data_IF_722309851983
#
_entry.id   IF_722309851983
#
_cell.length_a   1.000
_cell.length_b   1.000
_cell.length_c   1.000
_cell.angle_alpha   90.00
_cell.angle_beta   90.00
_cell.angle_gamma   90.00
#
_symmetry.space_group_name_H-M   'P 1'
#
loop_
_entity.id
_entity.type
_entity.pdbx_description
1 polymer ?
#
# COMPACT_ATOMS: atom_id res chain seq x y z
N UNK A 1 -23.12 4.53 -1.33
CA UNK A 1 -22.74 5.58 -0.78
C UNK A 1 -22.21 6.38 -1.55
N UNK A 2 -21.70 8.15 -1.01
CA UNK A 2 -21.15 9.09 -2.39
C UNK A 2 -19.96 8.60 -3.35
N UNK A 3 -19.73 8.50 -4.05
CA UNK A 3 -18.46 7.76 -4.49
C UNK A 3 -17.91 9.73 -4.63
N UNK A 4 -16.76 9.13 -3.50
CA UNK A 4 -15.84 10.53 -3.73
C UNK A 4 -14.45 9.93 -4.55
N UNK A 5 -13.62 10.76 -5.27
CA UNK A 5 -13.20 10.81 -5.91
C UNK A 5 -11.41 10.57 -5.11
N UNK A 6 -10.94 9.49 -4.65
CA UNK A 6 -9.44 9.90 -4.29
C UNK A 6 -8.47 9.92 -4.90
N UNK A 7 -7.81 10.93 -4.85
CA UNK A 7 -6.19 11.00 -5.31
C UNK A 7 -5.15 10.67 -4.97
N UNK A 8 -4.00 9.81 -5.09
CA UNK A 8 -2.69 9.34 -4.75
C UNK A 8 -1.61 9.80 -5.15
N UNK A 9 -0.82 10.55 -4.74
CA UNK A 9 0.25 11.28 -5.32
C UNK A 9 1.69 10.92 -4.55
N UNK A 10 2.57 10.02 -5.44
CA UNK A 10 4.03 9.62 -4.40
C UNK A 10 4.81 10.51 -5.04
N UNK A 11 5.65 12.08 -4.55
CA UNK A 11 6.73 12.53 -5.46
C UNK A 11 7.89 11.38 -4.71
N UNK A 12 8.39 10.31 -4.19
CA UNK A 12 9.23 9.47 -4.15
C UNK A 12 9.68 9.94 -2.89
N UNK A 13 8.84 10.45 -1.64
CA UNK A 13 9.45 10.16 -0.64
C UNK A 13 8.04 10.42 0.17
N UNK A 14 7.46 11.17 -0.07
CA UNK A 14 5.90 11.23 0.45
C UNK A 14 4.83 10.88 -0.19
N UNK A 15 3.24 9.94 0.07
CA UNK A 15 2.09 9.61 -0.42
C UNK A 15 1.23 11.13 -0.13
N UNK A 16 0.88 11.67 -0.66
CA UNK A 16 0.07 13.03 -0.66
C UNK A 16 -1.94 12.35 -1.22
N UNK A 17 -2.33 12.70 -0.39
CA UNK A 17 -3.73 12.32 -0.59
C UNK A 17 -4.66 13.87 -1.20
N UNK A 18 -5.40 13.59 -2.54
CA UNK A 18 -6.62 14.73 -2.61
C UNK A 18 -7.76 14.14 -2.43
N UNK A 19 -9.00 14.78 -2.43
CA UNK A 19 -10.49 13.90 -2.07
C UNK A 19 -10.72 15.38 -2.33
N UNK A 20 -12.72 15.12 -3.49
CA UNK A 20 -13.69 16.10 -3.38
C UNK A 20 -14.40 15.79 -2.48
N UNK A 21 -14.48 14.94 -1.43
CA UNK A 21 -15.57 14.45 0.01
C UNK A 21 -15.28 15.84 0.62
N UNK A 22 -16.36 16.78 0.61
CA UNK A 22 -16.76 17.51 1.64
C UNK A 22 -16.24 17.67 3.16
N UNK A 23 -16.73 16.55 3.75
CA UNK A 23 -16.24 16.59 4.86
C UNK A 23 -14.60 16.71 5.25
N UNK A 24 -14.32 16.34 4.16
CA UNK A 24 -12.67 15.73 4.24
C UNK A 24 -12.16 17.10 4.08
N UNK A 25 -12.55 18.12 2.77
CA UNK A 25 -12.00 19.38 2.61
C UNK A 25 -11.15 20.17 3.67
N UNK A 26 -11.81 20.36 4.78
CA UNK A 26 -11.20 20.98 5.91
C UNK A 26 -9.53 19.99 6.56
N UNK A 27 -10.03 18.81 6.59
CA UNK A 27 -8.74 17.93 6.70
C UNK A 27 -8.42 17.53 5.53
N UNK A 28 -8.27 18.55 4.23
CA UNK A 28 -7.61 18.06 3.14
C UNK A 28 -5.95 18.92 3.09
N UNK A 29 -6.06 19.71 4.45
CA UNK A 29 -4.37 19.84 4.87
C UNK A 29 -3.77 18.38 4.44
N UNK A 30 -3.35 18.09 3.34
CA UNK A 30 -2.46 17.36 3.11
C UNK A 30 -2.09 16.42 3.93
N UNK A 31 -2.34 15.09 4.04
CA UNK A 31 -2.43 13.46 4.91
C UNK A 31 -1.34 13.18 3.67
N UNK A 32 0.04 13.59 4.82
CA UNK A 32 1.60 13.16 3.92
C UNK A 32 1.88 12.19 4.52
N UNK A 33 2.08 10.91 4.28
CA UNK A 33 2.70 9.70 4.53
C UNK A 33 4.03 9.54 3.90
N UNK A 34 4.83 9.12 4.94
CA UNK A 34 6.57 8.50 4.37
C UNK A 34 6.50 7.21 4.49
N UNK A 35 6.37 6.52 3.52
CA UNK A 35 7.10 5.10 3.22
C UNK A 35 8.22 5.08 3.91
N UNK A 36 8.71 3.68 5.06
CA UNK A 36 9.44 3.77 5.39
C UNK A 36 10.87 3.71 4.64
N UNK A 37 11.99 3.95 4.54
CA UNK A 37 12.95 3.85 3.35
C UNK A 37 13.34 2.02 2.96
N UNK A 38 12.52 1.40 4.09
CA UNK A 38 12.52 -0.08 3.72
C UNK A 38 11.44 -0.71 2.92
N UNK A 39 10.81 -0.18 2.71
CA UNK A 39 9.50 -0.43 1.83
C UNK A 39 9.33 0.72 0.77
N UNK A 40 9.93 1.47 0.54
CA UNK A 40 9.99 2.51 -0.85
C UNK A 40 10.71 2.51 -1.45
N UNK A 41 11.18 1.62 -1.70
CA UNK A 41 12.15 0.63 -3.05
C UNK A 41 11.32 -0.20 -3.51
N UNK A 42 10.41 -1.20 -2.55
CA UNK A 42 9.46 -2.02 -3.19
C UNK A 42 8.55 -0.64 -3.84
N UNK A 43 7.65 -0.40 -3.40
CA UNK A 43 6.99 0.95 -3.75
C UNK A 43 7.29 1.62 -4.81
N UNK A 44 8.42 2.06 -5.55
CA UNK A 44 8.83 2.44 -6.21
C UNK A 44 8.70 1.86 -7.44
N UNK A 45 9.44 0.05 -7.29
CA UNK A 45 9.38 -0.22 -8.61
C UNK A 45 8.03 -0.96 -8.80
N UNK A 46 6.94 -0.92 -7.92
CA UNK A 46 5.37 -1.35 -8.57
C UNK A 46 4.71 -0.23 -8.96
N UNK A 47 5.47 1.08 -8.79
CA UNK A 47 5.11 2.63 -9.58
C UNK A 47 5.57 2.64 -11.19
N UNK A 48 6.80 2.51 -10.92
CA UNK A 48 6.84 2.08 -12.08
C UNK A 48 6.73 1.35 -13.22
N UNK A 49 5.99 0.00 -13.24
CA UNK A 49 5.32 -0.83 -13.75
C UNK A 49 3.96 -0.30 -14.17
N UNK A 50 3.44 1.06 -13.23
CA UNK A 50 2.03 1.33 -13.95
C UNK A 50 1.46 0.77 -12.57
N UNK A 51 1.34 0.25 -11.46
CA UNK A 51 0.70 0.15 -10.42
C UNK A 51 0.14 1.63 -9.82
N UNK A 52 -1.54 1.91 -9.79
CA UNK A 52 -1.29 3.10 -8.74
C UNK A 52 -1.58 2.62 -7.06
N UNK A 53 -1.56 3.58 -6.30
CA UNK A 53 -2.01 3.79 -4.88
C UNK A 53 -3.07 4.01 -4.72
N UNK A 54 -4.38 3.05 -4.44
CA UNK A 54 -5.22 3.64 -4.22
C UNK A 54 -5.69 3.53 -2.59
N UNK A 55 -4.87 3.40 -1.71
CA UNK A 55 -4.96 4.05 -0.68
C UNK A 55 -3.93 4.53 0.54
N UNK A 56 -3.68 4.98 1.43
CA UNK A 56 -2.78 5.15 2.58
C UNK A 56 -3.25 5.42 3.61
N UNK A 57 -2.82 4.74 4.74
CA UNK A 57 -3.78 4.73 6.27
C UNK A 57 -3.35 4.33 7.84
N UNK A 58 -3.82 4.36 8.30
CA UNK A 58 -3.67 3.05 9.57
C UNK A 58 -3.89 2.00 9.23
N UNK A 59 -3.26 0.70 9.74
CA UNK A 59 -2.83 -0.58 8.83
C UNK A 59 -3.50 -1.49 9.87
N UNK A 60 -3.06 -2.60 9.33
CA UNK A 60 -4.12 -3.88 10.79
C UNK A 60 -2.60 -4.11 12.29
N UNK A 61 -3.27 -4.66 12.77
CA UNK A 61 -2.75 -5.17 14.18
C UNK A 61 -1.07 -4.70 14.24
N UNK A 62 -0.28 -5.10 13.37
CA UNK A 62 0.90 -5.12 13.00
C UNK A 62 1.79 -3.71 12.41
N UNK A 63 0.92 -2.71 11.60
CA UNK A 63 1.23 -2.04 10.67
C UNK A 63 0.47 -0.67 11.12
N UNK A 64 0.85 0.56 11.85
CA UNK A 64 0.78 1.86 11.73
C UNK A 64 0.66 2.75 10.50
N UNK A 65 0.98 2.40 9.34
CA UNK A 65 0.70 3.01 7.74
C UNK A 65 0.83 1.61 6.88
N UNK A 66 -0.21 1.80 6.35
CA UNK A 66 -0.55 0.67 4.84
C UNK A 66 -0.84 1.45 4.25
N UNK A 67 0.27 1.08 2.80
CA UNK A 67 -0.08 1.77 1.61
C UNK A 67 -0.83 0.77 0.71
N UNK A 68 -2.63 0.78 0.27
CA UNK A 68 -3.02 0.00 -0.58
C UNK A 68 -2.78 0.36 -1.85
N UNK A 69 -2.28 -0.52 -3.21
CA UNK A 69 -1.90 -0.64 -4.17
C UNK A 69 -3.18 -1.60 -4.76
N UNK A 70 -3.43 -1.23 -6.34
CA UNK A 70 -4.45 -1.56 -6.90
C UNK A 70 -3.91 -3.15 -7.30
N UNK A 71 -2.90 -3.73 -7.56
CA UNK A 71 -2.49 -4.86 -8.04
C UNK A 71 -1.00 -5.03 -7.39
N UNK A 72 -0.38 -6.61 -7.56
CA UNK A 72 1.01 -6.63 -7.12
C UNK A 72 1.45 -8.04 -7.50
N UNK A 73 2.66 -8.40 -6.68
CA UNK A 73 2.52 -10.19 -6.91
C UNK A 73 1.86 -11.14 -6.49
N UNK A 74 2.06 -12.11 -7.17
CA UNK A 74 2.00 -13.26 -6.67
C UNK A 74 2.03 -13.52 -5.68
N UNK A 75 1.51 -14.59 -4.92
CA UNK A 75 2.14 -14.79 -3.45
C UNK A 75 3.68 -15.41 -3.52
N UNK A 76 3.32 -16.31 -4.07
CA UNK A 76 5.04 -16.74 -4.05
C UNK A 76 6.43 -16.44 -4.46
N UNK A 77 6.00 -15.13 -5.45
CA UNK A 77 6.82 -13.81 -5.50
C UNK A 77 6.87 -12.99 -4.19
N UNK A 78 5.68 -12.89 -4.17
CA UNK A 78 5.55 -11.47 -2.67
C UNK A 78 6.49 -12.60 -1.29
N UNK A 79 6.57 -13.82 -0.94
CA UNK A 79 7.12 -14.03 -0.23
C UNK A 79 8.96 -13.99 -0.22
N UNK A 80 9.01 -14.03 -1.93
CA UNK A 80 10.26 -14.28 -2.11
C UNK A 80 10.86 -12.89 -2.07
N UNK A 81 10.33 -11.88 -2.32
CA UNK A 81 10.67 -10.33 -1.99
C UNK A 81 10.75 -10.07 -0.62
N UNK A 82 9.81 -10.76 0.35
CA UNK A 82 9.67 -10.00 1.32
C UNK A 82 11.41 -10.98 2.10
N UNK A 83 11.66 -12.01 2.03
CA UNK A 83 12.92 -12.74 2.01
C UNK A 83 13.96 -12.23 2.05
N UNK A 84 14.33 -11.62 0.27
CA UNK A 84 15.41 -11.17 -0.31
C UNK A 84 15.80 -9.67 0.31
N UNK A 85 14.45 -9.18 0.75
CA UNK A 85 14.89 -7.57 1.38
C UNK A 85 14.58 -7.64 2.99
N UNK A 86 14.77 -8.83 3.73
CA UNK A 86 14.26 -8.57 5.40
C UNK A 86 13.42 -8.05 5.84
N UNK A 87 11.75 -8.16 4.97
CA UNK A 87 10.97 -7.46 5.57
C UNK A 87 9.82 -8.99 5.47
N UNK A 88 8.70 -8.88 6.44
CA UNK A 88 7.69 -9.88 6.82
C UNK A 88 6.75 -10.13 5.56
N UNK A 89 6.01 -11.27 5.65
CA UNK A 89 5.10 -11.00 4.64
C UNK A 89 3.57 -11.01 5.39
N UNK A 90 2.96 -10.48 4.53
CA UNK A 90 1.58 -10.37 5.00
C UNK A 90 0.23 -11.10 4.23
N UNK A 91 -0.61 -11.83 4.73
CA UNK A 91 -1.52 -12.32 4.32
C UNK A 91 -3.03 -12.06 4.72
N UNK A 92 -4.04 -11.74 4.06
CA UNK A 92 -5.23 -11.65 5.30
C UNK A 92 -6.33 -12.36 4.09
N UNK A 93 -6.88 -13.45 4.91
CA UNK A 93 -7.62 -14.58 4.53
C UNK A 93 -9.04 -14.47 5.07
N UNK A 94 -9.33 -13.03 5.87
CA UNK A 94 -10.39 -12.86 6.92
C UNK A 94 -11.26 -12.57 6.14
N UNK A 95 -12.57 -13.71 6.16
CA UNK A 95 -13.91 -13.71 5.35
C UNK A 95 -14.25 -11.77 5.40
N UNK A 96 -14.56 -11.48 6.77
CA UNK A 96 -14.50 -9.87 6.56
C UNK A 96 -14.22 -9.24 5.96
N UNK A 97 -12.63 -9.04 5.42
CA UNK A 97 -12.35 -8.21 4.72
C UNK A 97 -11.54 -8.90 3.27
N UNK A 98 -11.41 -7.51 2.44
CA UNK A 98 -10.64 -8.13 1.30
C UNK A 98 -9.50 -9.11 1.43
N UNK A 99 -9.46 -10.01 0.38
CA UNK A 99 -8.39 -10.80 0.52
C UNK A 99 -7.14 -10.09 -0.13
N UNK A 100 -5.87 -10.09 0.47
CA UNK A 100 -4.83 -9.47 0.00
C UNK A 100 -3.49 -9.81 0.45
N UNK A 101 -2.74 -9.46 -0.07
CA UNK A 101 -0.92 -10.12 -0.23
C UNK A 101 -0.27 -8.52 0.48
N UNK A 102 0.46 -8.79 1.27
CA UNK A 102 1.64 -7.32 1.56
C UNK A 102 2.72 -7.84 2.35
N UNK A 103 3.42 -6.67 1.94
CA UNK A 103 4.89 -6.90 2.88
C UNK A 103 4.83 -5.67 3.44
N UNK A 104 5.86 -6.13 4.95
CA UNK A 104 5.53 -4.89 6.28
C UNK A 104 7.20 -4.95 7.06
N UNK A 105 7.34 -3.51 7.36
CA UNK A 105 8.44 -3.79 7.96
C UNK A 105 7.96 -3.78 9.06
N UNK A 106 8.73 -4.76 10.09
CA UNK A 106 8.54 -4.95 11.45
C UNK A 106 9.45 -4.01 12.25
N UNK A 107 10.60 -3.34 11.67
CA UNK A 107 11.16 -2.15 12.61
C UNK A 107 9.94 -1.53 12.86
N UNK A 108 9.92 -0.66 11.21
CA UNK A 108 9.13 0.93 11.13
C UNK A 108 7.51 0.69 11.81
N UNK A 109 6.93 -0.30 11.70
CA UNK A 109 5.78 -1.25 10.99
C UNK A 109 4.80 -0.51 9.97
N UNK A 110 5.43 -0.14 9.10
CA UNK A 110 4.58 0.05 7.98
C UNK A 110 4.32 -1.28 7.07
N UNK A 111 3.52 -0.98 6.28
CA UNK A 111 3.17 -2.05 5.25
C UNK A 111 2.80 -1.12 3.96
N UNK A 112 2.61 -2.64 2.43
CA UNK A 112 1.98 -2.14 1.31
C UNK A 112 1.35 -3.41 1.31
N UNK A 113 0.09 -3.06 0.58
CA UNK A 113 -0.61 -4.56 0.60
C UNK A 113 -1.41 -4.46 -0.63
N UNK A 114 -2.26 -5.32 -1.40
CA UNK A 114 -2.88 -5.27 -2.65
C UNK A 114 -3.70 -6.44 -2.82
N UNK A 115 -4.84 -6.60 -3.45
CA UNK A 115 -5.91 -7.58 -3.87
C UNK A 115 -4.94 -9.12 -4.23
N UNK A 116 -5.57 -9.93 -3.71
CA UNK A 116 -5.46 -11.45 -3.87
C UNK A 116 -5.93 -11.77 -5.51
N UNK A 117 -6.61 -11.45 -6.01
CA UNK A 117 -7.52 -11.44 -6.97
C UNK A 117 -7.18 -10.84 -8.17
N UNK A 118 -6.31 -9.98 -8.56
CA UNK A 118 -6.16 -8.79 -9.33
C UNK A 118 -5.10 -9.57 -10.23
N UNK A 119 -4.83 -8.74 -11.34
CA UNK A 119 -3.68 -8.54 -12.31
C UNK A 119 -2.60 -8.62 -11.49
N UNK A 120 -2.21 -10.04 -11.19
CA UNK A 120 -0.63 -9.69 -10.94
C UNK A 120 0.42 -9.00 -11.95
N UNK A 121 1.32 -8.28 -11.36
CA UNK A 121 2.58 -8.02 -11.78
C UNK A 121 3.78 -8.64 -11.89
N UNK A 122 5.10 -9.03 -13.34
CA UNK A 122 5.99 -9.80 -12.51
C UNK A 122 6.88 -9.45 -11.57
N UNK A 123 7.77 -9.96 -11.33
CA UNK A 123 8.71 -9.68 -10.40
C UNK A 123 9.23 -8.31 -10.36
N UNK A 124 9.41 -7.64 -9.20
CA UNK A 124 10.03 -6.81 -8.92
C UNK A 124 11.75 -6.37 -8.56
#
# INVERSE_FOLDING_TARGET
>A
MPEYNWQYNFDGNTITVATDDPHWKNHASKQSWAPCEHLKPVLIAFLAKGVIIEGAGDGWSKAKLVVGLSKGLNRSATITEAKNRGLGFFENDAYQYPSTYGLYCEVCQHGIDWPQDQSTINAI
#
